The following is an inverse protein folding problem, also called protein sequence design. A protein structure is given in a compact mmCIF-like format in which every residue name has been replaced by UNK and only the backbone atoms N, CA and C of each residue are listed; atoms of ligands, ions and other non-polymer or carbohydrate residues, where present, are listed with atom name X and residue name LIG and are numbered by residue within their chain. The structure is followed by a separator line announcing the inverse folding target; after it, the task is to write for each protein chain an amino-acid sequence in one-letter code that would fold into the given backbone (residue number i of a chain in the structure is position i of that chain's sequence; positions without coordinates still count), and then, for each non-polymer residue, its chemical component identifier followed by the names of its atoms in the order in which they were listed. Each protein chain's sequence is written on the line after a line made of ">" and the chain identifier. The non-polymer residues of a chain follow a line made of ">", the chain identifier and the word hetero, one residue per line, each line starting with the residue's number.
data_IF_579942470605
#
_entry.id   IF_579942470605
#
_cell.length_a   1.000
_cell.length_b   1.000
_cell.length_c   1.000
_cell.angle_alpha   90.00
_cell.angle_beta   90.00
_cell.angle_gamma   90.00
#
_symmetry.space_group_name_H-M   'P 1'
#
loop_
_entity.id
_entity.type
_entity.pdbx_description
1 polymer ?
#
# COMPACT_ATOMS: atom_id res chain seq x y z
N UNK A 1 -6.72 -45.36 -1.32
CA UNK A 1 -6.17 -43.83 -0.17
C UNK A 1 -6.75 -42.61 -0.57
N UNK A 2 -7.80 -42.27 0.14
CA UNK A 2 -8.45 -40.79 -0.06
C UNK A 2 -7.65 -39.41 0.39
N UNK A 3 -7.19 -39.02 -0.46
CA UNK A 3 -6.42 -37.67 0.19
C UNK A 3 -7.92 -36.54 -0.08
N UNK A 4 -8.48 -36.49 1.05
CA UNK A 4 -9.23 -35.10 1.12
C UNK A 4 -8.65 -34.36 1.94
N UNK A 5 -8.17 -33.16 1.50
CA UNK A 5 -8.02 -31.81 2.27
C UNK A 5 -7.25 -30.77 1.43
N UNK A 6 -7.95 -29.72 1.55
CA UNK A 6 -8.76 -28.94 2.13
C UNK A 6 -9.23 -27.53 1.36
N UNK A 7 -10.76 -27.49 0.51
CA UNK A 7 -10.71 -26.15 0.21
C UNK A 7 -10.95 -24.68 1.28
N UNK A 8 -9.56 -24.21 0.62
CA UNK A 8 -9.52 -23.05 2.04
C UNK A 8 -9.89 -22.04 1.18
N UNK A 9 -11.29 -21.64 2.19
CA UNK A 9 -11.68 -20.09 2.93
C UNK A 9 -12.54 -19.59 2.23
N UNK A 10 -13.80 -19.08 2.59
CA UNK A 10 -14.52 -18.03 2.23
C UNK A 10 -13.67 -16.78 2.44
N UNK A 11 -14.14 -16.40 1.22
CA UNK A 11 -13.79 -14.73 1.55
C UNK A 11 -14.30 -14.16 2.13
N UNK A 12 -13.30 -13.70 3.52
CA UNK A 12 -13.44 -12.56 4.45
C UNK A 12 -14.71 -11.62 4.09
N UNK A 13 -16.12 -11.92 4.80
CA UNK A 13 -16.80 -10.76 5.07
C UNK A 13 -16.63 -9.54 5.68
N UNK A 14 -15.86 -8.87 4.33
CA UNK A 14 -15.31 -7.07 4.80
C UNK A 14 -16.11 -6.57 6.11
N UNK A 15 -17.13 -6.69 5.98
CA UNK A 15 -18.08 -5.57 6.59
C UNK A 15 -18.05 -5.95 7.96
N UNK A 16 -17.66 -7.04 8.75
CA UNK A 16 -17.53 -7.17 10.44
C UNK A 16 -15.45 -6.74 10.80
N UNK A 17 -14.81 -6.94 10.10
CA UNK A 17 -13.50 -6.11 10.67
C UNK A 17 -13.50 -5.08 11.06
N UNK A 18 -13.78 -3.86 10.54
CA UNK A 18 -13.69 -2.29 10.84
C UNK A 18 -14.61 -2.60 12.11
N UNK A 19 -15.39 -2.91 12.58
CA UNK A 19 -16.51 -2.21 13.99
C UNK A 19 -15.46 -2.19 15.01
N UNK A 20 -14.36 -3.18 15.52
CA UNK A 20 -13.57 -2.94 16.26
C UNK A 20 -11.85 -2.67 16.38
N UNK A 21 -12.02 -2.20 15.26
CA UNK A 21 -10.03 -1.96 14.73
C UNK A 21 -10.15 -0.09 14.51
N UNK A 22 -9.35 0.31 15.38
CA UNK A 22 -9.51 2.21 15.30
C UNK A 22 -8.41 2.18 13.66
N UNK A 23 -8.82 3.08 12.86
CA UNK A 23 -8.63 3.14 11.90
C UNK A 23 -6.87 3.54 12.16
N UNK A 24 -6.21 3.19 10.63
CA UNK A 24 -4.60 3.50 10.45
C UNK A 24 -4.23 4.92 9.98
N UNK A 25 -5.74 5.69 9.50
CA UNK A 25 -5.15 6.60 8.64
C UNK A 25 -6.67 7.06 8.59
N UNK A 26 -6.75 8.51 9.63
CA UNK A 26 -8.04 9.37 9.05
C UNK A 26 -8.08 10.53 7.91
N UNK A 27 -8.45 11.08 7.15
CA UNK A 27 -8.11 11.77 6.45
C UNK A 27 -10.03 12.45 5.98
N UNK A 28 -10.21 13.55 6.64
CA UNK A 28 -11.72 14.11 7.00
C UNK A 28 -12.81 12.97 7.32
N UNK A 29 -13.52 12.65 6.21
CA UNK A 29 -14.87 11.73 6.66
C UNK A 29 -14.21 10.55 6.22
N UNK A 30 -12.99 10.53 5.63
CA UNK A 30 -13.00 8.96 5.02
C UNK A 30 -11.37 8.14 6.10
N UNK A 31 -11.65 7.01 6.32
CA UNK A 31 -11.11 6.49 7.25
C UNK A 31 -10.38 5.07 6.15
N UNK A 32 -8.68 4.40 6.64
CA UNK A 32 -8.22 4.01 6.09
C UNK A 32 -7.64 2.88 7.15
N UNK A 33 -7.81 1.65 6.64
CA UNK A 33 -7.12 0.30 7.39
C UNK A 33 -6.19 -0.48 6.70
N UNK A 34 -4.86 -0.37 6.87
CA UNK A 34 -3.99 -1.12 6.45
C UNK A 34 -4.15 -2.74 7.50
N UNK A 35 -4.56 -3.40 6.07
CA UNK A 35 -4.71 -4.85 6.83
C UNK A 35 -3.71 -5.73 6.28
N UNK A 36 -2.43 -5.75 7.62
CA UNK A 36 -0.94 -5.83 7.35
C UNK A 36 -0.52 -5.57 6.09
N UNK A 37 0.47 -5.83 5.51
CA UNK A 37 1.04 -5.89 4.19
C UNK A 37 0.30 -6.59 2.98
N UNK A 38 -1.57 -6.85 3.24
CA UNK A 38 -2.33 -7.75 1.99
C UNK A 38 -2.51 -6.53 1.32
N UNK A 39 -3.68 -5.90 1.99
CA UNK A 39 -4.42 -4.73 1.53
C UNK A 39 -4.54 -3.44 2.10
N UNK A 40 -5.36 -2.27 1.61
CA UNK A 40 -5.48 -1.22 2.17
C UNK A 40 -7.11 -0.76 1.76
N UNK A 41 -7.39 -0.82 2.73
CA UNK A 41 -9.42 -0.74 2.95
C UNK A 41 -9.64 0.46 2.99
N UNK A 42 -10.22 1.28 2.52
CA UNK A 42 -11.37 2.90 2.40
C UNK A 42 -11.97 2.55 2.73
N UNK A 43 -12.98 3.50 3.77
CA UNK A 43 -14.52 3.87 4.36
C UNK A 43 -14.56 5.08 4.34
N UNK A 44 -15.39 5.28 2.77
CA UNK A 44 -16.13 6.57 2.47
C UNK A 44 -17.10 6.89 2.70
N UNK A 45 -17.48 8.09 3.94
CA UNK A 45 -18.50 8.48 4.16
C UNK A 45 -19.01 9.91 3.44
N UNK A 46 -20.01 9.47 2.86
CA UNK A 46 -20.22 10.67 2.08
C UNK A 46 -21.90 11.15 2.02
N UNK A 47 -22.30 12.26 2.74
CA UNK A 47 -23.93 12.59 3.07
C UNK A 47 -24.23 11.52 3.97
N UNK A 48 -23.54 10.52 4.95
CA UNK A 48 -24.00 9.86 5.57
C UNK A 48 -24.01 8.20 4.17
N UNK A 49 -24.08 8.19 3.56
CA UNK A 49 -23.77 7.05 2.90
C UNK A 49 -22.41 6.73 2.84
N UNK A 50 -22.14 5.50 3.65
CA UNK A 50 -21.17 4.80 3.96
C UNK A 50 -20.42 3.26 2.79
N UNK A 51 -19.59 3.97 1.94
CA UNK A 51 -19.16 2.67 0.85
C UNK A 51 -17.56 2.43 1.37
N UNK A 52 -17.52 1.33 1.62
CA UNK A 52 -16.05 0.41 2.15
C UNK A 52 -15.94 -0.55 0.68
N UNK A 53 -14.52 0.01 0.27
CA UNK A 53 -13.84 -0.64 -0.55
C UNK A 53 -12.45 -1.07 -0.29
N UNK A 54 -12.03 -2.29 -0.84
CA UNK A 54 -10.53 -2.17 -1.10
C UNK A 54 -9.81 -1.51 -1.89
N UNK A 55 -9.30 -0.32 -1.78
CA UNK A 55 -8.67 0.46 -2.67
C UNK A 55 -7.09 0.43 -3.23
N UNK A 56 -5.96 -0.65 -2.32
CA UNK A 56 -4.79 -1.19 -3.21
C UNK A 56 -5.16 -2.69 -2.50
N UNK A 57 -4.73 -3.71 -3.63
CA UNK A 57 -4.10 -4.82 -2.99
C UNK A 57 -2.89 -5.05 -3.17
N UNK A 58 -2.05 -5.50 -2.25
CA UNK A 58 -0.34 -5.36 -1.97
C UNK A 58 0.33 -6.59 -2.98
N UNK A 59 0.82 -6.38 -3.96
CA UNK A 59 1.67 -7.28 -4.33
C UNK A 59 2.23 -8.58 -3.19
N UNK A 60 2.20 -9.52 -3.53
CA UNK A 60 2.74 -10.95 -2.86
C UNK A 60 4.49 -11.13 -3.54
N UNK A 61 5.19 -11.00 -2.27
CA UNK A 61 6.41 -11.44 -2.73
C UNK A 61 6.95 -12.66 -2.27
N UNK A 62 7.21 -14.11 -2.92
CA UNK A 62 7.80 -14.62 -2.72
C UNK A 62 8.65 -14.93 -1.74
N UNK A 63 9.23 -15.57 -0.80
CA UNK A 63 10.04 -15.84 -0.05
C UNK A 63 10.78 -14.62 1.00
N UNK A 64 9.68 -14.00 1.32
CA UNK A 64 9.36 -12.77 1.96
C UNK A 64 8.52 -12.28 2.68
N UNK A 65 8.61 -12.03 4.06
CA UNK A 65 8.17 -12.05 5.31
C UNK A 65 7.86 -10.59 5.01
N UNK A 66 6.37 -9.99 5.84
CA UNK A 66 6.03 -8.82 6.14
C UNK A 66 6.01 -8.08 7.58
N UNK A 67 6.77 -7.07 7.83
CA UNK A 67 6.65 -6.65 9.24
C UNK A 67 5.62 -5.69 9.58
N UNK A 68 4.79 -5.98 9.75
CA UNK A 68 3.43 -5.22 9.83
C UNK A 68 4.03 -3.80 10.94
N UNK A 69 4.74 -4.06 12.00
CA UNK A 69 5.21 -2.85 13.18
C UNK A 69 5.35 -1.54 12.40
N UNK A 70 6.26 -2.07 11.13
CA UNK A 70 7.27 -0.73 10.56
C UNK A 70 6.10 -0.64 9.07
N UNK A 71 5.10 -1.37 9.31
CA UNK A 71 4.07 -0.57 7.59
C UNK A 71 3.59 0.49 7.94
N UNK A 72 3.28 1.45 7.28
CA UNK A 72 3.12 2.68 8.07
C UNK A 72 1.74 3.32 6.61
N UNK A 73 1.04 4.32 7.10
CA UNK A 73 -0.21 5.17 6.08
C UNK A 73 0.82 6.35 6.56
N UNK A 74 0.69 7.43 5.23
CA UNK A 74 1.12 8.48 5.76
C UNK A 74 0.43 9.61 4.39
N UNK A 75 -0.29 10.62 4.42
CA UNK A 75 -0.72 11.95 3.80
C UNK A 75 0.04 12.96 3.71
N UNK A 76 0.39 13.27 2.72
CA UNK A 76 1.22 14.92 2.69
C UNK A 76 0.33 16.14 1.85
N UNK A 77 -1.15 15.86 2.23
CA UNK A 77 -1.57 16.60 1.38
C UNK A 77 -2.36 16.60 -0.39
N UNK A 78 -1.16 15.94 -1.03
CA UNK A 78 -1.32 15.18 -2.16
C UNK A 78 -1.53 14.44 -2.26
N UNK A 79 -0.63 13.39 -1.99
CA UNK A 79 -0.08 11.51 -1.95
C UNK A 79 -0.97 10.86 -0.56
N UNK A 80 -1.72 9.92 -0.91
CA UNK A 80 -1.94 9.05 0.53
C UNK A 80 -0.60 8.26 -0.53
N UNK A 81 0.24 7.31 0.51
CA UNK A 81 1.55 6.71 0.93
C UNK A 81 1.07 5.52 1.96
N UNK A 82 1.61 4.47 1.11
CA UNK A 82 1.98 3.52 2.04
C UNK A 82 3.08 2.98 1.76
N UNK A 83 3.81 2.38 3.00
CA UNK A 83 5.00 2.22 3.46
C UNK A 83 4.79 0.56 3.70
N UNK A 84 5.89 0.00 3.34
CA UNK A 84 5.82 -1.09 3.76
C UNK A 84 7.36 -2.03 4.09
N UNK A 85 7.08 -2.84 4.97
CA UNK A 85 8.69 -3.26 5.33
C UNK A 85 8.63 -4.91 5.15
N UNK A 86 9.36 -5.21 4.19
CA UNK A 86 9.40 -6.74 3.68
C UNK A 86 11.05 -7.38 3.63
N UNK A 87 10.95 -8.58 4.42
CA UNK A 87 11.80 -9.18 4.45
C UNK A 87 12.25 -10.20 4.13
N UNK A 88 13.07 -10.27 3.32
CA UNK A 88 13.60 -11.36 2.46
C UNK A 88 13.83 -12.31 3.63
N UNK A 89 13.23 -14.11 3.16
CA UNK A 89 13.95 -15.31 3.96
C UNK A 89 15.40 -14.80 4.16
N UNK A 90 16.10 -14.85 5.72
CA UNK A 90 17.35 -15.48 5.96
C UNK A 90 17.84 -13.90 6.18
N UNK A 91 17.37 -12.63 5.34
CA UNK A 91 17.93 -11.65 5.54
C UNK A 91 17.44 -10.99 6.72
N UNK A 92 18.58 -9.73 7.03
CA UNK A 92 18.19 -8.72 8.46
C UNK A 92 17.90 -7.77 8.46
N UNK A 93 17.33 -7.42 7.53
CA UNK A 93 16.74 -5.82 6.59
C UNK A 93 15.55 -6.25 6.28
N UNK A 94 15.29 -4.89 6.41
CA UNK A 94 13.56 -4.13 5.94
C UNK A 94 14.07 -3.24 4.44
N UNK A 95 13.24 -4.20 4.03
CA UNK A 95 13.00 -3.42 2.25
C UNK A 95 11.85 -3.46 1.53
N UNK A 96 12.18 -1.69 1.98
CA UNK A 96 11.57 -1.21 2.28
C UNK A 96 10.59 -0.64 0.65
N UNK A 97 9.11 -1.54 0.60
CA UNK A 97 8.25 -1.12 -0.40
C UNK A 97 7.31 0.35 -0.15
N UNK A 98 7.29 0.98 -1.24
CA UNK A 98 6.12 2.39 -1.21
C UNK A 98 5.05 2.50 -2.38
N UNK A 99 4.44 2.77 -2.05
CA UNK A 99 2.89 2.34 -2.80
C UNK A 99 2.07 4.41 -2.50
N UNK A 100 2.11 5.05 -3.57
CA UNK A 100 1.02 6.27 -3.59
C UNK A 100 -0.19 6.43 -4.72
N UNK A 101 -1.20 6.95 -4.21
CA UNK A 101 -2.18 7.19 -5.10
C UNK A 101 -2.45 8.95 -4.99
N UNK A 102 -3.31 9.90 -5.73
CA UNK A 102 -3.76 10.81 -5.48
C UNK A 102 -5.20 11.13 -5.59
N UNK A 103 -5.43 9.69 -5.65
CA UNK A 103 -7.30 8.98 -6.28
C UNK A 103 -7.94 7.99 -5.35
N UNK A 104 -7.05 7.16 -4.99
CA UNK A 104 -7.91 6.18 -4.67
C UNK A 104 -7.98 4.86 -5.34
N UNK A 105 -7.50 5.22 -6.65
CA UNK A 105 -7.99 4.13 -7.62
C UNK A 105 -6.95 3.75 -8.35
N UNK A 106 -5.61 4.91 -8.90
CA UNK A 106 -4.77 4.96 -9.20
C UNK A 106 -3.37 4.60 -8.66
N UNK A 107 -2.85 3.65 -9.05
CA UNK A 107 -1.57 4.05 -7.55
C UNK A 107 -0.43 3.52 -8.67
N UNK A 108 0.80 3.81 -8.03
CA UNK A 108 2.27 4.09 -8.04
C UNK A 108 2.53 3.29 -7.47
N UNK A 109 3.96 2.55 -7.67
CA UNK A 109 4.61 1.84 -6.84
C UNK A 109 6.42 2.72 -7.14
N UNK A 110 7.25 2.39 -5.90
CA UNK A 110 8.18 3.51 -5.93
C UNK A 110 9.47 2.62 -6.66
N UNK A 111 9.98 3.10 -7.72
CA UNK A 111 10.94 2.15 -8.28
C UNK A 111 12.64 2.39 -8.14
N UNK A 112 12.71 3.24 -7.44
CA UNK A 112 14.40 4.03 -6.87
C UNK A 112 14.36 5.34 -6.89
N UNK A 113 15.39 5.74 -7.39
CA UNK A 113 16.06 7.63 -7.05
C UNK A 113 16.79 7.27 -8.87
N UNK A 114 16.46 8.36 -9.33
CA UNK A 114 16.90 8.83 -10.58
C UNK A 114 17.24 9.99 -10.69
N UNK A 115 18.16 10.70 -11.58
CA UNK A 115 18.83 11.92 -11.50
C UNK A 115 18.76 12.49 -12.83
N UNK A 116 18.47 13.94 -12.14
CA UNK A 116 18.39 15.17 -13.50
C UNK A 116 19.05 15.72 -13.76
N UNK A 117 19.91 15.59 -14.01
CA UNK A 117 21.73 16.67 -13.83
C UNK A 117 21.74 16.46 -12.62
N UNK A 118 21.89 17.57 -11.69
CA UNK A 118 22.66 17.46 -10.39
C UNK A 118 21.61 17.29 -9.05
N UNK A 119 19.97 17.05 -9.77
CA UNK A 119 19.10 16.98 -9.14
C UNK A 119 18.54 15.65 -8.70
N UNK A 120 18.27 15.40 -7.39
CA UNK A 120 17.76 14.20 -7.12
C UNK A 120 16.31 13.87 -7.32
N UNK A 121 15.79 12.65 -7.71
CA UNK A 121 14.33 12.30 -7.59
C UNK A 121 14.01 11.05 -7.28
N UNK A 122 13.02 10.99 -6.60
CA UNK A 122 11.83 9.83 -6.74
C UNK A 122 11.46 9.13 -7.64
N UNK A 123 11.59 7.89 -8.24
CA UNK A 123 10.83 7.65 -9.47
C UNK A 123 9.92 6.84 -9.29
N UNK A 124 8.50 6.78 -9.46
CA UNK A 124 7.83 5.85 -9.22
C UNK A 124 6.90 5.65 -10.84
N UNK A 125 6.40 4.15 -10.95
CA UNK A 125 5.82 3.55 -12.00
C UNK A 125 4.24 3.08 -11.25
N UNK A 126 3.43 3.35 -12.39
CA UNK A 126 2.17 2.58 -12.38
C UNK A 126 2.10 1.80 -11.98
N UNK A 127 1.47 1.08 -10.45
CA UNK A 127 1.29 -0.39 -10.14
C UNK A 127 1.36 -1.31 -11.28
N UNK A 128 1.78 -2.55 -11.60
CA UNK A 128 1.53 -3.85 -12.17
C UNK A 128 1.87 -3.49 -14.25
N UNK A 129 2.47 -1.98 -13.99
CA UNK A 129 2.81 -1.28 -15.38
C UNK A 129 4.12 -2.08 -15.63
N UNK A 130 4.92 -2.48 -16.54
CA UNK A 130 6.15 -2.89 -17.11
C UNK A 130 6.71 -1.60 -18.42
N UNK A 131 6.12 -0.75 -18.18
CA UNK A 131 6.63 0.56 -18.99
C UNK A 131 6.94 1.50 -18.12
N UNK A 132 8.44 1.84 -18.55
CA UNK A 132 9.26 3.03 -18.25
C UNK A 132 8.40 4.65 -18.63
N UNK A 133 8.01 4.24 -19.46
CA UNK A 133 7.43 5.05 -20.86
C UNK A 133 6.02 6.07 -19.48
N UNK A 134 5.35 5.60 -18.80
CA UNK A 134 4.72 5.77 -17.69
C UNK A 134 5.12 6.19 -16.37
N UNK A 135 6.63 6.24 -15.92
CA UNK A 135 7.18 6.54 -14.74
C UNK A 135 7.11 7.94 -14.39
N UNK A 136 6.48 8.21 -13.36
CA UNK A 136 6.31 9.95 -12.57
C UNK A 136 7.91 10.20 -12.16
N UNK A 137 8.31 11.30 -11.59
CA UNK A 137 9.43 11.71 -11.35
C UNK A 137 9.33 13.01 -10.19
N UNK A 138 9.41 12.74 -8.76
CA UNK A 138 9.39 13.80 -7.79
C UNK A 138 10.50 14.21 -7.15
N UNK A 139 10.64 15.55 -7.21
CA UNK A 139 12.05 15.81 -6.74
C UNK A 139 11.88 15.78 -5.29
N UNK A 140 13.03 14.92 -4.94
CA UNK A 140 13.79 14.95 -3.31
C UNK A 140 14.12 16.26 -2.57
N UNK A 141 13.11 16.55 -2.11
CA UNK A 141 13.39 17.75 -1.08
C UNK A 141 14.26 17.59 -0.24
N UNK A 142 15.77 17.34 0.70
CA UNK A 142 16.09 17.64 2.12
C UNK A 142 15.59 18.00 2.92
N UNK A 143 15.00 17.13 3.82
CA UNK A 143 14.41 17.58 4.99
C UNK A 143 15.72 18.30 5.98
N UNK A 144 15.80 19.66 5.97
CA UNK A 144 16.80 20.23 6.90
C UNK A 144 16.24 20.42 8.32
#
# INVERSE_FOLDING_TARGET
>A
MILLIASCGDKPKLSNFTKNKQPDLTIGATQFYLNSCHSLTGVFNHNGTIKTKVILTLPTRPLSVCNNKQSQLNFDGTHLTVKICRTAFGAGGCGVEKYRTTDFENWQEYIGITWHGNEQYEAWRQLGSNSSKADDITKVVPVH
#
